data_IF_164608706926
#
_entry.id   IF_164608706926
#
_cell.length_a   1.000
_cell.length_b   1.000
_cell.length_c   1.000
_cell.angle_alpha   90.00
_cell.angle_beta   90.00
_cell.angle_gamma   90.00
#
_symmetry.space_group_name_H-M   'P 1'
#
loop_
_entity.id
_entity.type
_entity.pdbx_description
1 polymer ?
#
# COMPACT_ATOMS: atom_id res chain seq x y z
N UNK A 1 -1.09 -12.85 6.84
CA UNK A 1 -1.01 -11.45 7.15
C UNK A 1 -2.69 -11.29 7.58
N UNK A 2 -2.99 -10.74 8.16
CA UNK A 2 -4.32 -10.96 8.46
C UNK A 2 -4.30 -8.98 7.70
N UNK A 3 -5.70 -9.50 6.46
CA UNK A 3 -6.37 -8.38 5.90
C UNK A 3 -7.72 -8.63 5.18
N UNK A 4 -8.42 -8.15 4.64
CA UNK A 4 -9.74 -8.38 4.42
C UNK A 4 -9.80 -8.15 3.10
N UNK A 5 -10.81 -9.12 2.39
CA UNK A 5 -10.96 -9.76 1.44
C UNK A 5 -12.09 -9.39 0.73
N UNK A 6 -12.43 -8.55 0.08
CA UNK A 6 -13.86 -8.29 -0.81
C UNK A 6 -14.42 -9.60 -1.83
N UNK A 7 -15.91 -9.51 -1.91
CA UNK A 7 -15.67 -10.92 -2.93
C UNK A 7 -17.65 -10.31 -3.27
N UNK A 8 -18.12 -10.84 -4.88
CA UNK A 8 -19.35 -10.72 -4.61
C UNK A 8 -20.35 -11.57 -4.90
N UNK A 9 -21.12 -11.95 -5.02
CA UNK A 9 -22.38 -12.54 -4.88
C UNK A 9 -22.35 -14.19 -4.65
N UNK A 10 -21.36 -14.57 -5.96
CA UNK A 10 -20.89 -15.50 -6.68
C UNK A 10 -19.64 -16.34 -5.91
N UNK A 11 -19.13 -15.45 -4.86
CA UNK A 11 -17.86 -16.01 -3.83
C UNK A 11 -16.42 -15.16 -4.84
N UNK A 12 -16.86 -14.62 -5.81
CA UNK A 12 -15.24 -14.44 -6.84
C UNK A 12 -14.81 -13.12 -5.63
N UNK A 13 -13.53 -13.18 -5.90
CA UNK A 13 -12.53 -12.17 -6.12
C UNK A 13 -13.03 -10.90 -6.49
N UNK A 14 -13.39 -9.55 -5.61
CA UNK A 14 -13.45 -7.97 -6.41
C UNK A 14 -12.01 -7.50 -6.16
N UNK A 15 -12.00 -7.15 -4.80
CA UNK A 15 -10.89 -6.41 -4.33
C UNK A 15 -10.59 -6.55 -2.69
N UNK A 16 -9.50 -5.81 -2.36
CA UNK A 16 -9.45 -6.35 -1.26
C UNK A 16 -8.72 -4.51 -0.27
N UNK A 17 -8.94 -4.69 1.39
CA UNK A 17 -7.78 -4.03 1.96
C UNK A 17 -6.33 -3.35 1.94
N UNK A 18 -5.77 -4.53 1.06
CA UNK A 18 -4.57 -4.02 0.73
C UNK A 18 -4.16 -3.09 -0.47
N UNK A 19 -4.55 -3.38 -1.58
CA UNK A 19 -5.36 -2.68 -3.01
C UNK A 19 -6.45 -1.51 -2.95
N UNK A 20 -7.28 -1.70 -1.80
CA UNK A 20 -8.35 -0.55 -2.06
C UNK A 20 -7.07 0.61 -1.73
N UNK A 21 -7.27 2.01 -1.98
CA UNK A 21 -7.19 3.32 -1.74
C UNK A 21 -7.07 4.07 -0.58
N UNK A 22 -8.63 3.55 0.15
CA UNK A 22 -8.75 3.74 1.44
C UNK A 22 -8.42 2.02 2.34
N UNK A 23 -8.53 1.69 2.11
CA UNK A 23 -7.88 0.38 3.06
C UNK A 23 -9.35 -0.24 3.41
N UNK A 24 -9.20 -0.85 5.19
CA UNK A 24 -10.43 -1.03 5.57
C UNK A 24 -11.46 0.35 5.80
N UNK A 25 -11.39 1.21 5.26
CA UNK A 25 -12.58 2.44 4.57
C UNK A 25 -13.27 2.38 3.49
N UNK A 26 -12.54 1.61 2.81
CA UNK A 26 -13.65 1.72 1.36
C UNK A 26 -15.01 1.15 1.54
N UNK A 27 -15.84 1.52 0.58
CA UNK A 27 -17.36 1.86 0.80
C UNK A 27 -17.52 -0.25 0.48
N UNK A 28 -16.29 -0.95 -0.63
CA UNK A 28 -16.75 -2.09 -0.82
C UNK A 28 -16.55 -2.84 0.30
N UNK A 29 -16.15 -2.25 1.51
CA UNK A 29 -15.59 -3.29 2.48
C UNK A 29 -16.86 -2.82 3.68
N UNK A 30 -17.16 -1.02 3.80
CA UNK A 30 -18.04 -1.04 5.08
C UNK A 30 -19.78 -0.87 4.75
N UNK A 31 -19.66 -0.28 3.61
CA UNK A 31 -20.88 0.05 2.83
C UNK A 31 -21.70 -0.60 2.33
N UNK A 32 -21.36 -2.03 2.41
CA UNK A 32 -22.29 -2.85 1.59
C UNK A 32 -22.81 -3.46 2.37
N UNK A 33 -23.94 -4.37 1.98
CA UNK A 33 -25.04 -4.79 3.28
C UNK A 33 -24.46 -6.14 4.16
N UNK A 34 -23.24 -6.78 3.64
CA UNK A 34 -22.36 -7.44 5.15
C UNK A 34 -21.90 -6.36 5.68
N UNK A 35 -22.47 -6.20 6.76
CA UNK A 35 -21.59 -5.15 8.07
C UNK A 35 -20.83 -6.27 8.96
N UNK A 36 -20.53 -7.48 8.68
CA UNK A 36 -19.81 -8.36 9.08
C UNK A 36 -18.29 -7.38 9.74
N UNK A 37 -17.51 -7.00 9.18
CA UNK A 37 -16.53 -6.08 9.46
C UNK A 37 -16.62 -4.86 9.99
N UNK A 38 -17.65 -4.36 9.54
CA UNK A 38 -18.10 -2.96 10.20
C UNK A 38 -18.56 -3.48 11.80
N UNK A 39 -19.08 -4.31 11.89
CA UNK A 39 -19.73 -4.57 12.96
C UNK A 39 -18.51 -4.89 14.12
N UNK A 40 -17.59 -5.73 13.43
CA UNK A 40 -16.45 -6.32 14.46
C UNK A 40 -15.71 -5.27 14.53
N UNK A 41 -15.01 -3.96 13.87
CA UNK A 41 -14.76 -2.68 14.26
C UNK A 41 -15.49 -1.99 15.40
N UNK A 42 -16.80 -1.78 15.21
CA UNK A 42 -17.69 -1.07 16.04
C UNK A 42 -17.63 -1.93 17.31
N UNK A 43 -17.66 -3.31 17.39
CA UNK A 43 -17.51 -4.15 18.94
C UNK A 43 -15.93 -4.12 19.34
N UNK A 44 -15.10 -4.37 18.56
CA UNK A 44 -13.89 -3.94 19.02
C UNK A 44 -13.00 -2.44 19.67
N UNK A 45 -14.13 -1.40 19.12
CA UNK A 45 -13.26 0.01 19.51
C UNK A 45 -14.46 0.82 20.03
N UNK A 46 -15.71 -0.06 20.65
CA UNK A 46 -16.75 0.58 21.33
C UNK A 46 -16.43 1.25 22.65
N UNK A 47 -14.95 0.68 23.18
CA UNK A 47 -14.43 1.97 24.37
C UNK A 47 -13.73 3.03 23.62
N UNK A 48 -13.61 3.35 22.49
CA UNK A 48 -12.99 4.73 21.48
C UNK A 48 -14.35 5.63 21.26
N UNK A 49 -15.36 5.21 21.55
CA UNK A 49 -16.96 6.35 21.69
C UNK A 49 -16.88 7.57 22.04
N UNK A 50 -16.31 7.62 23.41
CA UNK A 50 -16.40 8.43 24.30
C UNK A 50 -15.04 9.19 24.47
N UNK A 51 -14.71 10.58 24.58
CA UNK A 51 -13.13 10.86 25.07
C UNK A 51 -12.09 10.68 23.84
N UNK A 52 -10.50 11.06 24.05
CA UNK A 52 -9.54 10.93 23.20
C UNK A 52 -9.26 9.27 22.16
N UNK A 53 -9.74 9.19 21.35
CA UNK A 53 -9.22 7.93 21.23
C UNK A 53 -7.68 7.67 20.86
N UNK A 54 -7.27 6.97 21.45
CA UNK A 54 -6.32 5.87 21.86
C UNK A 54 -5.89 4.98 20.54
N UNK A 55 -4.15 5.57 20.19
CA UNK A 55 -3.72 5.03 19.05
C UNK A 55 -3.35 3.46 19.17
N UNK A 56 -3.19 3.12 20.58
CA UNK A 56 -2.49 1.28 21.00
C UNK A 56 -3.65 0.97 20.47
N UNK A 57 -4.95 1.14 21.10
CA UNK A 57 -6.12 0.35 21.09
C UNK A 57 -6.30 0.19 19.41
N UNK A 58 -6.12 1.03 18.88
CA UNK A 58 -6.46 1.11 17.13
C UNK A 58 -5.33 0.20 16.26
N UNK A 59 -4.17 0.63 17.19
CA UNK A 59 -2.85 -0.57 16.05
C UNK A 59 -3.83 -1.77 16.80
N UNK A 60 -3.96 -2.60 17.94
CA UNK A 60 -4.13 -3.84 18.25
C UNK A 60 -5.14 -4.53 17.54
N UNK A 61 -6.30 -3.62 17.17
CA UNK A 61 -7.38 -3.88 16.28
C UNK A 61 -6.92 -3.97 14.66
N UNK A 62 -6.02 -3.16 14.58
CA UNK A 62 -5.48 -3.29 12.89
C UNK A 62 -4.06 -4.56 13.02
N UNK A 63 -3.50 -4.58 13.80
CA UNK A 63 -3.18 -5.53 13.96
C UNK A 63 -3.67 -6.94 13.79
N UNK A 64 -5.01 -7.49 13.91
CA UNK A 64 -5.85 -8.57 13.77
C UNK A 64 -7.04 -8.72 12.25
N UNK A 65 -7.19 -7.40 11.90
CA UNK A 65 -8.03 -7.19 10.51
C UNK A 65 -6.96 -6.57 9.47
N UNK A 66 -6.28 -5.46 8.98
CA UNK A 66 -5.07 -5.16 8.48
C UNK A 66 -4.15 -4.69 8.74
N UNK A 67 -2.87 -5.72 8.98
CA UNK A 67 -1.60 -4.98 9.27
C UNK A 67 -0.77 -3.90 8.48
N UNK A 68 -1.26 -3.93 6.88
CA UNK A 68 -0.78 -3.41 6.04
C UNK A 68 -1.23 -1.26 6.44
N UNK A 69 -2.21 -1.44 7.11
CA UNK A 69 -2.83 -0.10 7.90
C UNK A 69 -1.84 0.45 9.08
N UNK A 70 -0.97 -0.39 9.77
CA UNK A 70 -0.06 -0.14 10.32
C UNK A 70 0.92 0.41 10.13
N UNK A 71 0.86 0.19 8.87
CA UNK A 71 2.77 0.64 8.21
C UNK A 71 2.29 2.00 7.17
N UNK A 72 0.88 1.51 6.61
CA UNK A 72 0.12 2.50 5.47
C UNK A 72 -0.51 3.92 5.90
N UNK A 73 -1.05 3.95 7.39
CA UNK A 73 -1.66 4.86 8.44
C UNK A 73 -3.58 4.37 7.51
N UNK A 74 -4.09 4.69 8.29
CA UNK A 74 -5.42 4.64 8.04
C UNK A 74 -6.53 5.94 8.37
N UNK A 75 -7.79 6.05 7.73
CA UNK A 75 -8.84 6.95 8.22
C UNK A 75 -9.84 6.90 8.26
N UNK A 76 -10.72 6.05 8.93
CA UNK A 76 -11.70 5.56 9.50
C UNK A 76 -12.99 6.78 9.77
N UNK A 77 -13.34 7.38 8.95
CA UNK A 77 -14.17 8.46 8.81
C UNK A 77 -15.52 8.29 8.73
N UNK A 78 -15.98 7.41 9.59
CA UNK A 78 -17.42 6.82 9.73
C UNK A 78 -17.98 6.96 11.31
N UNK A 79 -18.85 7.86 11.37
CA UNK A 79 -19.56 8.75 12.40
C UNK A 79 -20.23 7.91 13.12
N UNK A 80 -20.37 5.88 13.03
CA UNK A 80 -20.71 5.29 13.87
C UNK A 80 -19.82 4.18 14.56
N UNK A 81 -18.05 4.98 13.83
CA UNK A 81 -17.13 4.22 13.96
C UNK A 81 -16.73 5.33 15.16
N UNK A 82 -16.78 5.35 16.77
CA UNK A 82 -16.09 6.86 17.43
C UNK A 82 -16.10 8.48 16.99
N UNK A 83 -16.87 8.19 16.29
CA UNK A 83 -17.92 9.90 15.43
C UNK A 83 -16.60 9.98 14.86
N UNK A 84 -16.00 8.79 13.99
CA UNK A 84 -15.51 9.25 12.41
C UNK A 84 -13.80 9.94 13.04
N UNK A 85 -13.11 9.75 14.29
CA UNK A 85 -12.34 10.19 14.47
C UNK A 85 -10.70 9.42 14.85
N UNK A 86 -11.02 7.61 14.52
CA UNK A 86 -9.92 6.78 14.25
C UNK A 86 -9.16 6.69 13.18
N UNK A 87 -8.12 7.56 13.58
CA UNK A 87 -6.69 7.61 12.49
C UNK A 87 -5.64 7.38 12.88
N UNK A 88 -4.95 6.11 12.20
CA UNK A 88 -3.48 6.25 11.86
C UNK A 88 -2.77 6.99 11.23
N UNK A 89 -1.63 7.71 11.74
CA UNK A 89 -0.82 8.40 10.54
C UNK A 89 0.16 7.12 9.98
N UNK A 90 0.55 7.62 8.97
CA UNK A 90 1.56 6.32 8.06
C UNK A 90 3.14 6.68 8.76
N UNK A 91 3.46 5.71 9.18
CA UNK A 91 4.92 4.96 9.48
C UNK A 91 5.60 5.08 8.51
N UNK A 92 5.54 4.54 7.04
CA UNK A 92 5.96 5.01 5.85
C UNK A 92 6.12 5.99 4.83
N UNK A 93 6.79 7.25 4.12
CA UNK A 93 6.53 7.85 3.30
C UNK A 93 7.20 7.83 2.54
N UNK A 94 7.34 8.38 1.08
CA UNK A 94 8.03 8.40 -0.08
C UNK A 94 7.78 9.16 -0.77
N UNK A 95 9.04 9.65 -1.42
CA UNK A 95 8.75 10.71 -2.89
C UNK A 95 9.71 10.71 -3.67
N UNK A 96 9.50 11.32 -5.02
CA UNK A 96 10.91 10.86 -6.47
C UNK A 96 10.80 12.21 -6.09
N UNK A 97 12.77 13.17 -6.52
CA UNK A 97 12.57 14.30 -6.87
C UNK A 97 13.63 14.09 -8.15
N UNK A 98 13.28 15.18 -9.19
CA UNK A 98 13.97 14.96 -10.28
C UNK A 98 14.85 16.43 -10.17
N UNK A 99 16.02 15.95 -10.74
CA UNK A 99 16.83 17.12 -10.80
C UNK A 99 17.28 17.62 -12.51
N UNK A 100 17.09 19.24 -12.36
CA UNK A 100 17.01 19.53 -14.07
C UNK A 100 16.20 18.51 -15.00
N UNK A 101 15.03 18.25 -14.76
CA UNK A 101 13.74 17.66 -15.44
C UNK A 101 13.99 18.89 -16.67
N UNK A 102 14.28 17.86 -17.99
CA UNK A 102 13.75 18.20 -19.29
C UNK A 102 12.78 17.77 -20.21
N UNK A 103 12.18 18.23 -20.78
CA UNK A 103 11.48 17.76 -21.82
C UNK A 103 12.48 17.04 -22.97
N UNK A 104 11.86 15.48 -23.52
CA UNK A 104 12.17 15.25 -24.42
C UNK A 104 10.84 14.48 -25.67
N UNK A 105 11.35 15.45 -26.26
CA UNK A 105 9.95 15.85 -27.50
C UNK A 105 10.53 14.50 -28.08
N UNK A 106 9.31 13.50 -28.82
CA UNK A 106 9.50 12.78 -29.96
C UNK A 106 8.55 12.33 -30.61
N UNK A 107 8.44 11.46 -31.48
CA UNK A 107 7.00 11.06 -32.81
C UNK A 107 7.21 9.80 -32.06
N UNK A 108 5.73 9.27 -32.65
CA UNK A 108 5.39 8.27 -32.85
C UNK A 108 4.53 7.98 -33.66
N UNK A 109 4.57 6.52 -34.60
CA UNK A 109 3.13 6.13 -35.17
C UNK A 109 2.01 5.44 -34.94
N UNK A 110 1.30 5.45 -34.99
CA UNK A 110 0.40 4.36 -35.09
C UNK A 110 0.10 3.87 -36.19
N UNK A 111 0.72 2.67 -36.42
CA UNK A 111 1.01 1.71 -37.56
C UNK A 111 -0.50 0.88 -37.57
N UNK A 112 -1.16 1.11 -39.07
CA UNK A 112 -2.28 0.24 -39.34
C UNK A 112 -1.33 -0.93 -40.70
N UNK A 113 -1.02 -2.08 -40.46
CA UNK A 113 -0.50 -3.10 -41.31
C UNK A 113 -1.37 -3.50 -42.21
N UNK A 114 -3.25 -3.45 -42.01
CA UNK A 114 -4.06 -3.80 -42.99
C UNK A 114 -4.52 -2.69 -43.65
N UNK A 115 -4.61 -1.71 -43.32
CA UNK A 115 -4.94 -0.87 -43.93
C UNK A 115 -3.95 0.67 -43.86
N UNK A 116 -3.11 0.74 -44.62
CA UNK A 116 -2.11 1.81 -44.74
C UNK A 116 -2.64 3.41 -44.80
N UNK A 117 -3.65 3.29 -46.27
CA UNK A 117 -4.03 4.17 -46.22
C UNK A 117 -5.78 4.63 -45.35
N UNK A 118 -5.86 4.22 -45.24
CA UNK A 118 -7.26 4.14 -44.43
C UNK A 118 -7.80 5.51 -43.90
N UNK A 119 -9.14 6.15 -43.54
CA UNK A 119 -9.70 6.75 -43.05
C UNK A 119 -9.32 7.33 -41.53
N UNK A 120 -8.55 8.18 -41.48
CA UNK A 120 -7.42 8.01 -39.57
C UNK A 120 -8.94 8.85 -38.81
N UNK A 121 -9.85 9.41 -39.48
CA UNK A 121 -10.68 9.60 -38.80
C UNK A 121 -11.82 8.83 -38.15
N UNK A 122 -11.73 7.85 -38.69
CA UNK A 122 -12.46 6.74 -38.50
C UNK A 122 -11.47 5.40 -38.08
N UNK A 123 -10.33 5.79 -37.28
CA UNK A 123 -9.53 4.99 -36.56
C UNK A 123 -8.43 4.34 -37.56
N UNK A 124 -8.48 4.09 -39.11
CA UNK A 124 -7.79 3.37 -39.72
C UNK A 124 -6.46 3.99 -40.43
N UNK A 125 -5.32 3.11 -41.25
CA UNK A 125 -4.39 4.12 -41.16
C UNK A 125 -3.39 4.55 -40.55
N UNK A 126 -2.13 5.02 -41.01
CA UNK A 126 -1.09 5.02 -40.36
C UNK A 126 -1.19 7.03 -39.70
N UNK A 127 -1.06 6.93 -38.23
CA UNK A 127 -0.84 8.50 -37.78
C UNK A 127 0.01 8.79 -37.18
N UNK A 128 1.00 9.55 -37.92
CA UNK A 128 2.36 10.09 -36.80
C UNK A 128 1.53 10.93 -35.77
N UNK A 129 2.26 11.31 -34.86
CA UNK A 129 1.74 11.79 -33.45
C UNK A 129 3.56 12.18 -33.09
N UNK A 130 3.21 13.76 -32.05
CA UNK A 130 3.87 13.53 -31.38
C UNK A 130 3.96 13.16 -29.72
N UNK A 131 4.90 13.21 -28.91
CA UNK A 131 4.96 12.43 -27.98
C UNK A 131 6.33 13.57 -26.90
N UNK A 132 5.19 14.03 -25.94
CA UNK A 132 6.48 14.67 -24.99
C UNK A 132 7.02 13.71 -24.03
N UNK A 133 8.07 13.27 -23.47
CA UNK A 133 8.38 12.73 -22.56
C UNK A 133 9.36 13.35 -21.59
N UNK A 134 9.81 12.90 -20.18
CA UNK A 134 10.81 13.59 -19.35
C UNK A 134 11.84 12.64 -19.16
N UNK A 135 13.27 14.17 -18.89
CA UNK A 135 14.54 13.05 -19.03
C UNK A 135 15.26 13.93 -17.53
N UNK A 136 15.76 14.31 -16.67
CA UNK A 136 16.34 14.32 -15.69
C UNK A 136 17.77 13.92 -15.63
N UNK A 137 18.74 14.98 -15.18
CA UNK A 137 20.21 14.51 -14.79
C UNK A 137 20.21 13.68 -14.21
N UNK A 138 19.56 13.94 -12.91
CA UNK A 138 19.54 12.62 -11.57
C UNK A 138 17.83 12.65 -11.17
N UNK A 139 17.30 11.57 -10.23
CA UNK A 139 16.58 11.21 -9.95
C UNK A 139 17.15 10.37 -8.34
N UNK A 140 16.08 11.10 -7.52
CA UNK A 140 16.33 10.26 -6.30
C UNK A 140 14.95 10.32 -5.77
N UNK A 141 14.35 8.80 -5.32
CA UNK A 141 13.63 8.51 -4.57
C UNK A 141 14.01 8.03 -2.62
N UNK A 142 13.28 9.22 -1.91
CA UNK A 142 13.14 9.87 -0.56
C UNK A 142 12.52 8.37 -0.06
N UNK A 143 12.71 7.54 1.11
CA UNK A 143 11.92 7.15 1.98
C UNK A 143 12.16 7.89 3.21
N UNK A 144 10.98 8.15 3.87
CA UNK A 144 11.12 7.61 5.36
C UNK A 144 10.57 6.85 6.49
N UNK A 145 11.09 6.00 7.11
CA UNK A 145 10.25 5.12 8.25
C UNK A 145 10.15 5.60 9.46
N UNK A 146 9.12 5.43 10.15
CA UNK A 146 9.29 6.39 11.53
C UNK A 146 9.00 4.99 12.09
N UNK A 147 10.18 4.75 12.81
CA UNK A 147 10.32 3.41 13.87
C UNK A 147 9.98 3.57 15.13
N UNK A 148 9.68 5.55 15.48
CA UNK A 148 9.80 5.61 17.12
C UNK A 148 7.61 5.74 16.77
N UNK A 149 7.51 6.04 15.40
CA UNK A 149 5.57 5.40 15.47
C UNK A 149 5.63 4.19 15.42
N UNK A 150 6.46 3.23 15.16
CA UNK A 150 6.38 1.95 15.04
C UNK A 150 6.48 1.64 16.76
N UNK A 151 7.09 1.53 17.31
CA UNK A 151 7.49 1.19 18.51
C UNK A 151 6.23 1.51 19.47
N UNK A 152 5.80 3.33 19.18
CA UNK A 152 4.82 3.59 20.33
C UNK A 152 3.62 3.13 20.12
N UNK A 153 3.08 2.10 19.15
CA UNK A 153 1.81 0.74 18.71
C UNK A 153 2.15 0.19 20.35
N UNK A 154 3.23 -0.26 20.68
CA UNK A 154 2.98 -1.35 21.82
C UNK A 154 2.58 -2.68 21.04
N UNK A 155 3.32 -3.00 20.16
CA UNK A 155 2.61 -4.49 19.81
C UNK A 155 3.25 -5.65 20.33
N UNK A 156 4.77 -5.06 20.49
CA UNK A 156 6.05 -6.20 21.19
C UNK A 156 6.68 -6.24 19.73
N UNK A 157 8.20 -6.66 20.57
CA UNK A 157 8.82 -6.82 19.41
C UNK A 157 9.10 -7.50 17.93
N UNK A 158 8.56 -8.64 17.85
CA UNK A 158 8.38 -9.35 17.10
C UNK A 158 7.17 -8.88 15.91
N UNK A 159 5.80 -8.33 16.20
CA UNK A 159 5.47 -7.25 15.73
C UNK A 159 5.41 -5.78 15.22
N UNK A 160 6.44 -5.19 15.63
CA UNK A 160 6.86 -4.27 15.21
C UNK A 160 8.25 -3.98 14.89
N UNK A 161 9.03 -5.61 14.66
CA UNK A 161 9.84 -5.86 13.46
C UNK A 161 9.62 -5.99 12.73
N UNK A 162 8.63 -7.64 12.29
CA UNK A 162 7.28 -7.35 11.05
C UNK A 162 6.96 -6.17 10.17
N UNK A 163 7.16 -5.17 10.84
CA UNK A 163 6.46 -3.83 10.68
C UNK A 163 7.23 -3.18 9.91
N UNK A 164 8.21 -2.78 10.15
CA UNK A 164 9.80 -2.39 9.79
C UNK A 164 10.10 -3.18 8.72
N UNK A 165 10.34 -4.55 8.77
CA UNK A 165 10.63 -5.40 7.94
C UNK A 165 9.85 -5.39 6.32
N UNK A 166 8.11 -4.99 6.32
CA UNK A 166 7.21 -5.17 5.48
C UNK A 166 8.04 -3.74 4.94
N UNK A 167 8.06 -2.91 5.37
CA UNK A 167 8.36 -1.61 4.93
C UNK A 167 9.71 -1.75 4.49
N UNK A 168 10.86 -2.14 4.31
CA UNK A 168 12.24 -2.56 3.36
C UNK A 168 12.31 -3.62 2.73
N UNK A 169 11.05 -4.38 2.48
CA UNK A 169 10.49 -5.37 1.82
C UNK A 169 10.00 -4.23 0.32
N UNK A 170 8.80 -3.53 0.97
CA UNK A 170 8.25 -2.96 -0.02
C UNK A 170 9.11 -1.88 -0.81
N UNK A 171 9.96 -1.25 -0.15
CA UNK A 171 11.21 -0.11 -1.07
C UNK A 171 12.01 -1.57 -1.78
N UNK A 172 12.71 -2.36 -1.65
CA UNK A 172 13.84 -3.10 -2.15
C UNK A 172 12.71 -3.43 -3.26
N UNK A 173 11.72 -4.53 -3.19
CA UNK A 173 10.69 -4.58 -4.27
C UNK A 173 10.18 -3.42 -5.42
N UNK A 174 10.35 -2.58 -4.77
CA UNK A 174 9.99 -1.03 -5.69
C UNK A 174 11.45 -0.90 -6.29
N UNK A 175 12.85 -0.67 -5.75
CA UNK A 175 13.71 -0.49 -6.35
C UNK A 175 13.99 -1.57 -7.31
N UNK A 176 14.07 -2.56 -6.85
CA UNK A 176 14.27 -3.99 -7.91
C UNK A 176 13.06 -4.07 -9.30
N UNK A 177 11.84 -4.07 -9.31
CA UNK A 177 11.02 -4.15 -10.16
C UNK A 177 11.01 -3.32 -11.17
N UNK A 178 11.63 -2.09 -11.53
CA UNK A 178 11.62 -1.47 -12.58
C UNK A 178 10.28 -0.20 -12.43
N UNK A 179 10.80 0.83 -11.82
CA UNK A 179 9.67 1.79 -11.69
C UNK A 179 9.65 2.66 -12.95
N UNK A 180 8.48 3.01 -13.83
CA UNK A 180 8.05 3.71 -14.19
C UNK A 180 6.96 4.94 -14.43
N UNK A 181 8.11 6.01 -14.14
CA UNK A 181 7.22 7.38 -13.55
C UNK A 181 6.36 7.91 -15.23
N UNK A 182 5.34 7.33 -15.54
CA UNK A 182 4.52 8.15 -16.85
C UNK A 182 5.42 8.71 -18.08
N UNK A 183 6.45 7.99 -18.16
CA UNK A 183 7.27 7.57 -19.35
C UNK A 183 8.02 6.67 -19.59
N UNK A 184 8.36 6.25 -20.71
CA UNK A 184 9.22 5.20 -21.44
C UNK A 184 10.56 4.70 -21.46
N UNK A 185 10.86 5.66 -19.49
CA UNK A 185 12.10 5.47 -19.36
C UNK A 185 11.91 4.36 -17.58
N UNK A 186 12.78 2.86 -17.84
CA UNK A 186 12.76 2.41 -16.61
C UNK A 186 13.68 3.15 -15.85
N UNK A 187 13.41 3.26 -14.12
CA UNK A 187 14.41 3.61 -13.19
C UNK A 187 14.97 2.17 -12.62
N UNK A 188 16.72 2.02 -12.67
CA UNK A 188 17.53 1.66 -12.50
C UNK A 188 18.04 2.08 -10.84
N UNK A 189 18.25 1.31 -9.89
CA UNK A 189 18.85 1.67 -8.86
C UNK A 189 20.45 1.75 -8.84
N UNK A 190 20.87 3.11 -8.62
CA UNK A 190 22.51 3.17 -8.69
C UNK A 190 23.18 3.13 -7.39
N UNK A 191 22.88 3.68 -6.87
CA UNK A 191 22.98 3.71 -5.41
C UNK A 191 21.85 3.66 -4.09
N UNK A 192 21.78 3.14 -2.82
CA UNK A 192 21.02 3.21 -1.90
C UNK A 192 21.79 4.02 -0.40
N UNK A 193 21.64 5.01 -0.36
CA UNK A 193 22.11 5.80 0.87
C UNK A 193 21.18 5.67 2.43
N UNK A 194 21.64 5.05 3.61
CA UNK A 194 21.07 5.66 4.65
C UNK A 194 21.35 6.69 5.29
N UNK A 195 20.47 7.51 5.83
CA UNK A 195 20.83 8.65 6.31
C UNK A 195 20.96 8.28 8.24
N UNK A 196 20.30 7.57 8.80
CA UNK A 196 19.74 7.29 9.47
C UNK A 196 19.21 5.63 10.61
N UNK A 197 19.49 4.93 10.98
CA UNK A 197 20.94 4.98 11.92
C UNK A 197 22.23 4.72 11.21
N UNK A 198 23.14 5.95 11.63
CA UNK A 198 23.97 5.42 10.59
C UNK A 198 25.37 4.31 10.93
N UNK A 199 25.27 3.39 9.76
CA UNK A 199 25.90 1.88 9.67
C UNK A 199 24.82 1.01 9.42
N UNK A 200 23.90 1.52 9.26
CA UNK A 200 23.10 0.44 9.18
C UNK A 200 22.63 0.14 7.26
N UNK A 201 23.10 -1.19 7.06
CA UNK A 201 22.94 -1.62 5.92
C UNK A 201 21.38 -2.45 5.55
N UNK A 202 21.00 -2.11 4.61
CA UNK A 202 19.57 -2.55 4.03
C UNK A 202 19.53 -3.89 3.85
N UNK A 203 19.13 -4.92 4.43
CA UNK A 203 19.63 -6.24 4.55
C UNK A 203 19.00 -6.86 2.57
N UNK A 204 19.75 -7.76 2.39
CA UNK A 204 19.07 -7.95 0.77
C UNK A 204 17.94 -8.69 0.58
N UNK A 205 17.05 -8.60 -0.88
CA UNK A 205 15.82 -8.69 -0.72
C UNK A 205 15.04 -10.09 -0.34
N UNK A 206 15.74 -11.22 -0.39
CA UNK A 206 15.66 -12.47 -0.05
C UNK A 206 15.72 -13.08 1.56
N UNK A 207 16.95 -12.11 2.51
CA UNK A 207 17.01 -12.38 3.63
C UNK A 207 15.46 -11.41 4.29
N UNK A 208 15.25 -10.33 4.02
CA UNK A 208 14.04 -9.95 4.08
C UNK A 208 12.67 -10.78 4.06
N UNK A 209 12.50 -11.23 2.63
CA UNK A 209 11.44 -12.24 1.93
C UNK A 209 11.59 -13.54 3.19
N UNK A 210 12.79 -13.83 4.02
CA UNK A 210 13.32 -15.12 4.36
C UNK A 210 12.60 -14.53 6.35
N UNK A 211 12.96 -13.95 6.97
CA UNK A 211 12.38 -13.45 7.94
C UNK A 211 11.34 -12.79 8.27
N UNK A 212 10.91 -11.80 7.22
CA UNK A 212 8.97 -11.91 7.35
C UNK A 212 8.46 -12.95 6.94
N UNK A 213 8.47 -14.37 6.59
CA UNK A 213 7.59 -15.65 6.78
C UNK A 213 7.93 -16.17 7.89
N UNK A 214 9.22 -16.14 8.69
CA UNK A 214 9.25 -16.38 9.99
C UNK A 214 8.61 -16.25 11.04
N UNK A 215 8.42 -14.53 10.95
CA UNK A 215 7.85 -13.87 11.72
C UNK A 215 6.00 -14.11 11.19
N UNK A 216 5.56 -14.29 10.61
CA UNK A 216 4.52 -14.39 10.07
C UNK A 216 3.62 -15.74 11.13
N UNK A 217 4.45 -16.41 11.12
CA UNK A 217 4.40 -17.62 11.35
C UNK A 217 4.53 -18.33 12.91
N UNK A 218 5.53 -17.17 13.37
CA UNK A 218 5.71 -17.28 14.82
C UNK A 218 4.74 -16.12 15.51
N UNK A 219 4.51 -14.96 14.83
CA UNK A 219 2.84 -13.65 15.24
C UNK A 219 1.89 -15.04 15.20
N UNK A 220 1.75 -15.28 13.93
CA UNK A 220 0.84 -16.50 14.07
C UNK A 220 0.55 -17.46 14.88
N UNK A 221 1.76 -18.17 15.64
CA UNK A 221 1.62 -19.71 16.32
C UNK A 221 1.13 -18.85 17.88
N UNK A 222 1.74 -17.55 18.33
CA UNK A 222 1.11 -16.42 19.47
C UNK A 222 -0.10 -16.49 19.56
N UNK A 223 -1.37 -16.12 18.36
CA UNK A 223 -2.74 -15.83 18.53
C UNK A 223 -2.61 -14.21 18.19
N UNK A 224 -1.73 -13.76 18.41
CA UNK A 224 -1.62 -12.23 17.52
C UNK A 224 -2.63 -11.71 16.59
N UNK A 225 -2.31 -12.14 15.74
CA UNK A 225 -3.33 -12.16 13.93
C UNK A 225 -4.87 -12.08 15.07
N UNK A 226 -5.29 -12.35 15.27
CA UNK A 226 -6.51 -13.02 16.07
C UNK A 226 -6.72 -14.32 15.33
N UNK A 227 -7.90 -14.72 15.17
CA UNK A 227 -8.45 -16.12 14.73
C UNK A 227 -8.57 -16.26 13.50
N UNK A 228 -8.44 -15.38 12.67
CA UNK A 228 -8.82 -15.25 11.36
C UNK A 228 -8.19 -14.22 10.56
N UNK A 229 -7.03 -14.70 10.24
CA UNK A 229 -6.25 -13.82 9.00
C UNK A 229 -7.06 -13.10 7.66
N UNK A 230 -7.27 -14.29 7.11
CA UNK A 230 -8.01 -13.88 5.54
C UNK A 230 -9.88 -13.57 6.31
N UNK A 231 -10.40 -12.45 6.53
CA UNK A 231 -12.05 -11.92 6.40
C UNK A 231 -12.42 -11.62 5.57
N UNK A 232 -13.57 -12.18 4.73
CA UNK A 232 -14.04 -12.16 3.74
C UNK A 232 -15.35 -11.15 4.11
N UNK A 233 -15.92 -10.34 2.86
CA UNK A 233 -16.78 -9.62 2.99
C UNK A 233 -17.95 -9.38 1.52
N UNK A 234 -18.78 -9.97 1.63
CA UNK A 234 -19.73 -9.91 0.28
C UNK A 234 -20.13 -8.88 -0.03
N UNK A 235 -19.99 -8.21 -0.81
CA UNK A 235 -20.26 -6.84 -1.70
C UNK A 235 -21.52 -6.97 -2.54
N UNK A 236 -22.32 -6.13 -0.97
CA UNK A 236 -23.75 -6.07 -2.62
C UNK A 236 -24.10 -4.66 -2.02
N UNK A 237 -24.78 -3.95 -3.14
CA UNK A 237 -25.29 -2.58 -2.97
C UNK A 237 -26.32 -2.62 -2.32
#
# INVERSE_FOLDING_TARGET
>A
LPFVEVQDKEGKPLTNSLIEAHRLNSPYILEGKDKSVFNLLKERLANLEEGRVNPRDLAKVLLEVDVNALLHGIFLAKGELAGGRLRLPRALSAFVEAKNAQRAVSGGVKSDPVNPKGDTRKGFGNVPFMRDEWTASQIIAYFNLDVLQIRAYGLGDQVERLIVLLALFKIKRLLHGGLRFRTACDLDLISLDVTRPTGFEVPELRAIEDEIRELIDEIGNSGSFGKTRVRSVVYEK
#
